data_IF_742246097565
#
_entry.id   IF_742246097565
#
_cell.length_a   1.000
_cell.length_b   1.000
_cell.length_c   1.000
_cell.angle_alpha   90.00
_cell.angle_beta   90.00
_cell.angle_gamma   90.00
#
_symmetry.space_group_name_H-M   'P 1'
#
loop_
_entity.id
_entity.type
_entity.pdbx_description
1 polymer ?
#
# COMPACT_ATOMS: atom_id res chain seq x y z
N UNK A 1 -25.88 21.63 14.48
CA UNK A 1 -25.01 21.52 15.35
C UNK A 1 -23.38 22.12 14.77
N UNK A 2 -22.52 22.31 15.64
CA UNK A 2 -20.71 22.41 14.97
C UNK A 2 -20.38 21.34 16.23
N UNK A 3 -19.43 21.11 15.96
CA UNK A 3 -18.41 19.91 16.66
C UNK A 3 -17.05 20.32 16.94
N UNK A 4 -16.72 21.10 18.05
CA UNK A 4 -15.32 21.28 18.22
C UNK A 4 -14.40 20.20 19.03
N UNK A 5 -13.42 20.04 18.40
CA UNK A 5 -12.34 19.08 19.48
C UNK A 5 -11.30 20.08 20.03
N UNK A 6 -11.06 19.84 21.18
CA UNK A 6 -10.17 20.39 22.19
C UNK A 6 -9.08 19.47 22.88
N UNK A 7 -8.33 19.97 23.87
CA UNK A 7 -7.17 19.19 24.73
C UNK A 7 -8.39 18.73 25.90
N UNK A 8 -8.38 16.82 25.64
CA UNK A 8 -8.86 15.88 26.28
C UNK A 8 -10.53 15.94 26.14
N UNK A 9 -11.19 16.75 25.34
CA UNK A 9 -12.54 17.11 25.75
C UNK A 9 -13.12 17.49 23.74
N UNK A 10 -14.09 16.92 23.46
CA UNK A 10 -14.71 17.34 22.43
C UNK A 10 -16.67 17.97 22.90
N UNK A 11 -16.36 19.11 22.45
CA UNK A 11 -17.46 20.10 22.75
C UNK A 11 -18.68 20.38 21.43
N UNK A 12 -20.03 20.19 21.56
CA UNK A 12 -21.02 20.28 20.69
C UNK A 12 -21.63 21.54 21.45
N UNK A 13 -21.95 22.44 20.07
CA UNK A 13 -22.57 23.64 20.07
C UNK A 13 -23.84 23.43 19.22
N UNK A 14 -25.11 24.08 19.74
CA UNK A 14 -26.34 24.70 18.93
C UNK A 14 -25.69 25.61 17.87
N UNK A 15 -26.10 25.27 16.66
CA UNK A 15 -25.30 26.40 15.62
C UNK A 15 -26.04 27.82 15.31
N UNK A 16 -27.51 27.78 16.09
CA UNK A 16 -27.85 28.97 16.17
C UNK A 16 -27.91 29.83 17.06
N UNK A 17 -27.80 29.35 18.59
CA UNK A 17 -27.98 30.09 19.69
C UNK A 17 -26.06 30.20 20.19
N UNK A 18 -25.22 29.26 19.69
CA UNK A 18 -24.01 29.32 20.16
C UNK A 18 -23.52 28.76 21.04
N UNK A 19 -24.87 27.97 21.34
CA UNK A 19 -24.60 27.54 23.69
C UNK A 19 -23.98 26.03 23.10
N UNK A 20 -23.55 25.44 24.16
CA UNK A 20 -22.64 23.92 24.41
C UNK A 20 -24.27 23.40 24.87
N UNK A 21 -24.20 22.36 23.89
CA UNK A 21 -25.24 21.41 24.15
C UNK A 21 -24.95 19.99 24.92
N UNK A 22 -23.47 19.77 24.66
CA UNK A 22 -22.69 18.48 25.04
C UNK A 22 -21.24 18.84 25.30
N UNK A 23 -20.91 18.01 26.23
CA UNK A 23 -19.31 17.98 26.06
C UNK A 23 -18.95 16.43 26.67
N UNK A 24 -18.01 16.07 25.62
CA UNK A 24 -17.49 14.57 25.92
C UNK A 24 -16.56 14.25 26.28
N UNK A 25 -16.08 13.25 27.20
CA UNK A 25 -14.05 13.29 27.53
C UNK A 25 -13.60 12.18 26.24
N UNK A 26 -12.62 12.91 25.82
CA UNK A 26 -11.81 11.77 25.13
C UNK A 26 -10.18 11.98 25.90
N UNK A 27 -9.58 11.16 25.04
CA UNK A 27 -8.27 10.89 26.18
C UNK A 27 -7.18 11.95 24.83
N UNK A 28 -6.72 12.89 25.16
CA UNK A 28 -5.17 13.38 24.25
C UNK A 28 -5.86 14.76 23.50
N UNK A 29 -5.37 15.42 22.52
CA UNK A 29 -5.73 16.43 22.00
C UNK A 29 -6.74 16.09 20.93
N UNK A 30 -8.15 16.25 20.15
CA UNK A 30 -9.10 15.65 19.46
C UNK A 30 -8.93 16.36 17.81
N UNK A 31 -8.12 16.00 16.95
CA UNK A 31 -7.30 16.55 15.85
C UNK A 31 -7.99 15.63 14.65
N UNK A 32 -9.33 14.94 14.59
CA UNK A 32 -9.98 14.77 13.91
C UNK A 32 -11.25 13.82 14.51
N UNK A 33 -12.36 14.84 13.30
CA UNK A 33 -13.74 14.72 13.83
C UNK A 33 -14.59 14.25 12.57
N UNK A 34 -14.98 13.11 12.81
CA UNK A 34 -16.49 12.60 11.46
C UNK A 34 -17.51 12.55 12.67
N UNK A 35 -18.16 12.31 11.96
CA UNK A 35 -19.87 12.08 11.86
C UNK A 35 -20.38 11.29 10.44
N UNK A 36 -20.60 9.89 11.17
CA UNK A 36 -21.63 9.11 9.98
C UNK A 36 -22.38 8.15 10.95
N UNK A 37 -23.28 8.00 10.02
CA UNK A 37 -24.94 7.24 10.69
C UNK A 37 -24.89 7.34 12.14
N UNK A 38 -25.18 8.70 12.76
CA UNK A 38 -25.39 8.99 13.83
C UNK A 38 -24.42 9.00 15.06
N UNK A 39 -23.21 8.57 14.55
CA UNK A 39 -21.84 8.64 15.58
C UNK A 39 -21.14 9.81 15.12
N UNK A 40 -20.09 9.84 16.54
CA UNK A 40 -19.54 10.93 16.11
C UNK A 40 -17.78 10.26 16.66
N UNK A 41 -17.18 9.96 15.41
CA UNK A 41 -15.82 9.54 15.28
C UNK A 41 -14.75 10.56 16.01
N UNK A 42 -14.11 10.38 16.78
CA UNK A 42 -12.78 11.23 17.52
C UNK A 42 -11.53 10.87 17.32
N UNK A 43 -10.41 11.04 16.45
CA UNK A 43 -9.12 10.35 17.06
C UNK A 43 -8.70 11.59 17.60
N UNK A 44 -7.28 11.09 18.20
CA UNK A 44 -6.48 12.30 19.13
C UNK A 44 -5.34 11.79 19.38
N UNK A 45 -4.48 12.62 19.43
CA UNK A 45 -2.78 12.15 19.44
C UNK A 45 -2.49 11.95 20.50
N UNK A 46 -3.36 11.24 21.52
CA UNK A 46 -2.52 10.02 21.85
C UNK A 46 -3.18 8.68 21.59
N UNK A 47 -3.23 8.69 20.11
CA UNK A 47 -3.18 6.93 19.14
C UNK A 47 -4.89 6.53 19.90
N UNK A 48 -5.56 7.46 20.47
CA UNK A 48 -7.16 6.58 20.56
C UNK A 48 -8.24 7.07 19.32
N UNK A 49 -9.19 6.62 19.32
CA UNK A 49 -10.26 6.54 18.23
C UNK A 49 -11.84 6.43 19.11
N UNK A 50 -12.06 8.35 19.61
CA UNK A 50 -13.68 7.21 20.60
C UNK A 50 -14.43 7.72 19.31
N UNK A 51 -15.30 6.81 19.68
CA UNK A 51 -17.19 6.69 18.87
C UNK A 51 -17.95 6.96 20.14
N UNK A 52 -18.77 8.00 19.80
CA UNK A 52 -19.94 8.15 20.62
C UNK A 52 -21.19 8.00 19.61
N UNK A 53 -22.58 7.69 20.44
CA UNK A 53 -23.59 7.71 19.57
C UNK A 53 -24.59 7.74 20.28
N UNK A 54 -26.00 7.99 20.25
CA UNK A 54 -27.25 8.06 21.19
C UNK A 54 -27.73 6.70 21.83
N UNK A 55 -26.64 5.54 21.48
CA UNK A 55 -27.12 4.11 21.98
C UNK A 55 -26.08 3.60 23.60
N UNK A 56 -26.27 2.20 23.30
CA UNK A 56 -25.61 1.90 24.80
C UNK A 56 -24.00 2.22 24.67
N UNK A 57 -23.64 2.83 25.30
CA UNK A 57 -21.78 2.21 25.78
C UNK A 57 -21.48 1.04 24.74
N UNK A 58 -20.67 1.02 23.72
CA UNK A 58 -19.45 -0.27 23.07
C UNK A 58 -18.90 -0.69 24.16
N UNK A 59 -18.87 -1.88 24.16
CA UNK A 59 -17.53 -2.21 24.77
C UNK A 59 -16.06 -1.66 24.10
N UNK A 60 -15.05 -1.65 24.93
CA UNK A 60 -13.74 -1.18 24.30
C UNK A 60 -13.18 -1.87 23.23
N UNK A 61 -12.88 -1.75 22.28
CA UNK A 61 -12.00 -2.99 21.34
C UNK A 61 -10.51 -2.53 21.77
N UNK A 62 -9.65 -3.40 22.11
CA UNK A 62 -8.33 -3.31 22.07
C UNK A 62 -7.83 -3.04 20.91
N UNK A 63 -7.13 -2.83 19.84
CA UNK A 63 -6.26 -2.87 18.74
C UNK A 63 -5.84 -4.18 19.13
N UNK A 64 -6.13 -5.28 18.04
CA UNK A 64 -5.37 -6.63 17.84
C UNK A 64 -3.59 -6.35 17.67
N UNK A 65 -3.13 -7.07 18.74
CA UNK A 65 -1.67 -7.21 18.12
C UNK A 65 -0.90 -7.46 16.49
N UNK A 66 -0.44 -6.88 16.14
CA UNK A 66 0.05 -7.13 15.17
C UNK A 66 0.32 -8.79 14.81
N UNK A 67 0.45 -9.14 13.54
CA UNK A 67 0.35 -10.64 13.25
C UNK A 67 2.01 -10.68 12.47
N UNK A 68 2.69 -11.28 12.47
CA UNK A 68 4.49 -11.46 11.78
C UNK A 68 3.57 -11.87 10.66
N UNK A 69 3.03 -13.18 10.50
CA UNK A 69 2.56 -13.60 9.24
C UNK A 69 1.11 -13.88 9.02
N UNK A 70 0.88 -12.99 8.48
CA UNK A 70 -0.73 -13.37 7.77
C UNK A 70 -1.70 -14.40 7.56
N UNK A 71 -0.09 -14.85 6.13
CA UNK A 71 -0.73 -16.11 5.40
C UNK A 71 -0.12 -17.48 5.89
N UNK A 72 -1.09 -18.47 5.22
CA UNK A 72 -0.31 -20.39 5.47
C UNK A 72 0.52 -20.12 5.02
N UNK A 73 1.63 -21.02 5.78
CA UNK A 73 2.97 -21.51 5.96
C UNK A 73 3.17 -22.40 4.21
N UNK A 74 3.17 -22.47 3.04
CA UNK A 74 3.34 -23.07 2.01
C UNK A 74 4.65 -23.08 1.27
N UNK A 75 4.70 -23.64 -0.04
CA UNK A 75 5.57 -23.81 -0.73
C UNK A 75 5.87 -22.03 -1.39
N UNK A 76 5.09 -21.16 -1.79
CA UNK A 76 5.08 -19.75 -1.62
C UNK A 76 5.75 -18.75 -0.94
N UNK A 77 5.87 -19.40 0.55
CA UNK A 77 6.30 -18.54 2.28
C UNK A 77 7.97 -18.68 1.10
N UNK A 78 8.75 -19.64 1.28
CA UNK A 78 9.92 -19.28 0.81
C UNK A 78 10.42 -18.98 -0.58
N UNK A 79 9.58 -18.55 -1.52
CA UNK A 79 9.51 -17.98 -2.72
C UNK A 79 9.32 -16.51 -2.43
N UNK A 80 8.49 -15.94 -1.79
CA UNK A 80 8.06 -14.96 -1.70
C UNK A 80 9.12 -13.93 -0.92
N UNK A 81 9.71 -14.79 0.29
CA UNK A 81 11.43 -14.14 1.00
C UNK A 81 12.37 -13.80 0.26
N UNK A 82 12.55 -15.19 -0.58
CA UNK A 82 13.89 -15.51 -1.57
C UNK A 82 13.69 -14.15 -2.59
N UNK A 83 12.38 -14.13 -3.37
CA UNK A 83 12.51 -12.83 -4.21
C UNK A 83 12.55 -11.12 -3.82
N UNK A 84 11.63 -11.33 -2.35
CA UNK A 84 12.22 -10.10 -2.31
C UNK A 84 13.62 -9.54 -2.01
N UNK A 85 14.29 -10.18 -1.18
CA UNK A 85 15.58 -10.12 -0.96
C UNK A 85 16.59 -10.18 -2.22
N UNK A 86 15.99 -10.53 -3.09
CA UNK A 86 16.93 -10.61 -4.58
C UNK A 86 16.54 -9.51 -5.17
N UNK A 87 15.30 -9.32 -4.84
CA UNK A 87 14.89 -7.39 -5.89
C UNK A 87 15.50 -6.82 -5.31
N UNK A 88 15.57 -6.46 -4.46
CA UNK A 88 15.99 -5.47 -3.25
C UNK A 88 18.02 -5.47 -3.24
N UNK A 89 18.30 -6.45 -3.83
CA UNK A 89 19.70 -6.63 -3.93
C UNK A 89 20.08 -6.22 -5.15
N UNK A 90 19.31 -6.31 -6.43
CA UNK A 90 19.68 -6.38 -7.55
C UNK A 90 19.30 -4.87 -7.68
N UNK A 91 18.60 -4.42 -7.08
CA UNK A 91 18.41 -2.92 -7.44
C UNK A 91 19.06 -1.60 -6.74
N UNK A 92 19.03 -2.12 -5.21
CA UNK A 92 19.73 -1.23 -4.59
C UNK A 92 18.75 -0.24 -3.92
N UNK A 93 17.33 -0.42 -4.05
CA UNK A 93 16.27 0.44 -3.78
C UNK A 93 15.80 -0.36 -2.70
N UNK A 94 16.18 0.49 -1.53
CA UNK A 94 15.44 0.04 -0.37
C UNK A 94 14.31 0.92 0.51
N UNK A 95 14.06 2.26 -0.09
CA UNK A 95 13.46 3.11 -0.02
C UNK A 95 13.08 3.85 -0.86
N UNK A 96 11.77 4.90 -0.14
CA UNK A 96 10.92 5.11 -1.45
C UNK A 96 10.01 4.87 -1.99
N UNK A 97 8.95 4.83 -2.93
CA UNK A 97 7.78 4.43 -3.28
C UNK A 97 8.28 2.75 -4.40
N UNK A 98 7.53 2.11 -4.00
CA UNK A 98 7.10 0.46 -4.65
C UNK A 98 5.70 0.77 -5.21
N UNK A 99 5.54 0.50 -6.56
CA UNK A 99 4.70 0.01 -7.31
C UNK A 99 4.68 -1.38 -7.76
N UNK A 100 3.43 -2.04 -7.37
CA UNK A 100 3.05 -3.93 -7.45
C UNK A 100 2.24 -3.25 -8.22
N UNK A 101 2.72 -4.33 -9.43
CA UNK A 101 1.63 -4.32 -10.76
C UNK A 101 1.16 -5.95 -10.62
N UNK A 102 -0.20 -6.11 -10.41
CA UNK A 102 -1.11 -7.21 -10.24
C UNK A 102 -0.27 -7.73 -8.81
N UNK A 103 -0.73 -6.96 -8.13
CA UNK A 103 -0.61 -7.53 -6.50
C UNK A 103 -1.31 -8.64 -5.72
N UNK A 104 -1.96 -9.45 -6.34
CA UNK A 104 -2.52 -10.29 -5.78
C UNK A 104 -2.95 -10.81 -4.84
N UNK A 105 -2.63 -11.34 -3.96
CA UNK A 105 -2.74 -11.26 -2.23
C UNK A 105 -1.79 -10.34 -1.78
N UNK A 106 -0.89 -9.34 -2.16
CA UNK A 106 0.06 -8.58 -1.61
C UNK A 106 0.92 -9.72 -0.29
N UNK A 107 1.38 -10.95 -1.11
CA UNK A 107 2.51 -11.40 -0.58
C UNK A 107 3.91 -10.91 -1.14
N UNK A 108 4.18 -10.28 -2.06
CA UNK A 108 5.30 -9.97 -2.49
C UNK A 108 5.68 -8.36 -1.73
N UNK A 109 4.39 -7.61 -1.28
CA UNK A 109 4.39 -6.50 -0.68
C UNK A 109 4.35 -6.50 0.45
N UNK A 110 4.68 -7.55 0.74
CA UNK A 110 4.62 -7.86 2.71
C UNK A 110 5.86 -8.20 2.67
N UNK A 111 6.38 -8.75 1.98
CA UNK A 111 8.06 -9.49 2.26
C UNK A 111 9.00 -8.48 1.61
N UNK A 112 8.58 -7.33 0.92
CA UNK A 112 9.00 -6.09 0.36
C UNK A 112 9.08 -5.66 1.28
N UNK A 113 7.73 -5.00 1.97
CA UNK A 113 7.86 -4.07 3.39
C UNK A 113 8.64 -4.64 4.78
N UNK A 114 8.87 -5.57 4.66
CA UNK A 114 9.88 -6.54 5.97
C UNK A 114 10.84 -6.11 6.01
N UNK A 115 11.74 -6.10 4.49
CA UNK A 115 12.88 -6.10 4.00
C UNK A 115 13.57 -4.92 4.05
N UNK A 116 12.40 -3.64 3.73
CA UNK A 116 13.31 -2.72 3.44
C UNK A 116 12.36 -1.22 4.09
N UNK A 117 12.70 -0.16 3.84
CA UNK A 117 11.62 1.11 4.00
C UNK A 117 10.71 1.23 3.23
N UNK A 118 10.80 0.80 1.96
CA UNK A 118 9.93 1.20 1.05
C UNK A 118 8.36 1.31 1.51
N UNK A 119 7.48 2.07 0.91
CA UNK A 119 6.14 2.40 0.86
C UNK A 119 5.72 2.02 -0.65
N UNK A 120 4.53 1.12 -0.48
CA UNK A 120 4.19 0.13 -1.40
C UNK A 120 3.34 0.29 -1.40
N UNK A 121 2.73 0.45 -3.01
CA UNK A 121 1.50 0.63 -3.65
C UNK A 121 1.24 -0.38 -4.24
N UNK A 122 0.23 -1.49 -4.69
CA UNK A 122 -0.35 -2.47 -5.25
C UNK A 122 -1.62 -2.01 -5.92
N UNK A 123 -1.55 -2.52 -7.04
CA UNK A 123 -2.94 -2.50 -7.83
C UNK A 123 -3.14 -3.60 -8.37
N UNK A 124 -4.41 -3.71 -8.09
CA UNK A 124 -5.07 -5.38 -8.64
C UNK A 124 -6.22 -5.42 -9.29
N UNK A 125 -6.84 -5.67 -10.06
CA UNK A 125 -7.98 -5.76 -10.95
C UNK A 125 -9.11 -6.92 -10.35
N UNK A 126 -8.58 -7.94 -9.65
CA UNK A 126 -9.35 -8.63 -9.18
C UNK A 126 -9.76 -8.13 -8.03
N UNK A 127 -11.28 -8.26 -7.63
CA UNK A 127 -11.97 -7.56 -6.50
C UNK A 127 -11.80 -8.50 -5.19
N UNK A 128 -12.05 -9.69 -5.39
CA UNK A 128 -12.00 -10.79 -4.25
C UNK A 128 -9.88 -10.90 -4.08
N UNK A 129 -9.36 -10.93 -4.94
CA UNK A 129 -7.94 -10.31 -4.45
C UNK A 129 -7.68 -9.11 -3.61
N UNK A 130 -8.18 -7.85 -4.06
CA UNK A 130 -7.97 -6.72 -3.18
C UNK A 130 -8.34 -7.32 -2.00
N UNK A 131 -9.92 -7.74 -1.87
CA UNK A 131 -10.36 -7.68 -0.52
C UNK A 131 -9.70 -8.78 0.76
N UNK A 132 -9.26 -9.86 0.13
CA UNK A 132 -8.23 -11.02 0.10
C UNK A 132 -6.94 -10.26 0.84
N UNK A 133 -6.18 -9.52 0.04
CA UNK A 133 -4.95 -8.74 0.35
C UNK A 133 -4.77 -7.70 1.52
N UNK A 134 -6.29 -6.60 1.56
CA UNK A 134 -6.73 -5.98 2.60
C UNK A 134 -6.72 -6.74 3.46
N UNK A 135 -7.48 -7.76 3.95
CA UNK A 135 -7.69 -8.33 5.22
C UNK A 135 -6.55 -8.87 5.97
N UNK A 136 -6.11 -9.67 4.97
CA UNK A 136 -4.57 -10.05 5.03
C UNK A 136 -3.37 -8.88 5.79
N UNK A 137 -3.37 -8.09 5.34
CA UNK A 137 -2.17 -7.28 5.71
C UNK A 137 -2.79 -5.84 6.75
N UNK A 138 -3.92 -5.64 6.95
CA UNK A 138 -4.59 -5.18 7.83
C UNK A 138 -3.58 -5.65 9.35
N UNK A 139 -3.84 -7.37 9.42
CA UNK A 139 -3.57 -7.50 10.53
C UNK A 139 -1.87 -7.93 11.28
N UNK A 140 -1.10 -7.19 9.73
CA UNK A 140 0.40 -7.39 10.14
C UNK A 140 0.76 -5.51 10.63
N UNK A 141 -0.27 -5.05 10.76
CA UNK A 141 -0.22 -3.70 11.25
C UNK A 141 0.44 -2.47 10.21
N UNK A 142 0.93 -2.89 9.23
CA UNK A 142 1.65 -2.10 7.81
C UNK A 142 0.58 -1.73 6.99
N UNK A 143 -0.40 -2.31 6.94
CA UNK A 143 -1.80 -1.69 5.97
C UNK A 143 -2.12 -0.31 5.90
N UNK A 144 -1.87 0.32 5.07
CA UNK A 144 -2.18 1.83 4.85
C UNK A 144 -1.01 2.88 5.23
N UNK A 145 0.24 2.75 6.12
CA UNK A 145 1.49 3.36 6.15
C UNK A 145 2.24 2.96 5.71
N UNK A 146 2.11 1.54 5.41
CA UNK A 146 3.46 0.93 4.54
C UNK A 146 3.37 0.34 3.21
N UNK A 147 1.66 -0.43 3.54
CA UNK A 147 1.67 -1.16 2.18
C UNK A 147 -0.31 -0.35 1.96
N UNK A 148 -0.34 -0.68 0.72
CA UNK A 148 -1.89 0.23 0.23
C UNK A 148 -1.63 -0.73 -0.89
N UNK A 149 -3.10 -1.32 -0.94
CA UNK A 149 -3.44 -2.07 -2.26
C UNK A 149 -4.87 -1.95 -2.94
N UNK A 150 -4.96 -1.18 -4.36
CA UNK A 150 -5.91 -0.33 -4.61
C UNK A 150 -6.60 -0.91 -6.00
N UNK A 151 -7.93 -1.11 -5.71
CA UNK A 151 -8.39 -2.14 -7.01
C UNK A 151 -8.50 -1.09 -8.34
N UNK A 152 -7.77 -1.80 -9.08
CA UNK A 152 -8.13 -0.60 -10.74
C UNK A 152 -7.66 -1.57 -11.94
N UNK A 153 -8.67 -1.19 -12.70
CA UNK A 153 -8.53 -1.84 -13.68
C UNK A 153 -7.02 -2.20 -14.43
N UNK A 154 -7.17 -3.25 -15.39
CA UNK A 154 -5.72 -3.51 -15.94
C UNK A 154 -5.39 -2.97 -17.11
N UNK A 155 -4.84 -2.02 -16.82
CA UNK A 155 -4.00 -0.33 -17.50
C UNK A 155 -4.24 0.74 -16.41
N UNK A 156 -5.34 1.11 -15.53
CA UNK A 156 -5.32 2.01 -14.87
C UNK A 156 -4.14 1.96 -13.58
N UNK A 157 -3.74 2.62 -13.60
CA UNK A 157 -2.63 3.01 -12.59
C UNK A 157 -2.82 4.23 -12.21
N UNK A 158 -3.83 4.61 -10.64
CA UNK A 158 -4.64 5.50 -10.25
C UNK A 158 -3.42 6.37 -9.46
N UNK A 159 -1.89 6.56 -9.97
CA UNK A 159 -0.92 7.53 -9.44
C UNK A 159 -0.73 8.09 -10.54
N UNK A 160 0.32 9.24 -9.61
CA UNK A 160 0.93 10.19 -10.98
C UNK A 160 1.97 9.71 -11.51
N UNK A 161 2.32 10.01 -12.95
CA UNK A 161 3.46 9.73 -13.21
C UNK A 161 4.71 10.13 -12.41
N UNK A 162 5.88 9.19 -13.02
CA UNK A 162 7.16 9.91 -12.31
C UNK A 162 7.57 9.25 -10.90
N UNK A 163 6.32 8.56 -10.42
CA UNK A 163 6.13 8.38 -8.54
C UNK A 163 6.86 6.91 -8.02
N UNK A 164 7.21 5.75 -8.79
CA UNK A 164 7.60 5.01 -8.53
C UNK A 164 9.40 4.79 -8.74
N UNK A 165 9.93 4.70 -7.39
CA UNK A 165 11.07 4.32 -7.40
C UNK A 165 12.01 2.34 -8.18
N UNK A 166 10.87 1.94 -7.29
CA UNK A 166 11.05 0.42 -8.02
C UNK A 166 9.50 -0.23 -8.52
N UNK A 167 9.59 -0.38 -9.42
CA UNK A 167 8.10 -1.27 -10.18
C UNK A 167 8.64 -2.66 -9.84
N UNK A 168 7.54 -3.91 -9.10
CA UNK A 168 7.84 -5.49 -9.91
C UNK A 168 6.47 -5.72 -9.56
N UNK A 169 6.19 -7.09 -10.21
CA UNK A 169 5.30 -7.67 -10.59
C UNK A 169 5.13 -9.26 -10.01
N UNK A 170 3.50 -9.17 -8.65
CA UNK A 170 3.30 -10.19 -8.00
C UNK A 170 2.43 -11.55 -8.90
N UNK A 171 1.80 -10.87 -10.01
CA UNK A 171 1.55 -11.73 -10.92
C UNK A 171 2.76 -12.11 -11.71
N UNK A 172 3.50 -11.64 -12.53
CA UNK A 172 4.77 -11.98 -13.22
C UNK A 172 5.59 -13.29 -12.01
N UNK A 173 5.47 -13.02 -10.95
CA UNK A 173 6.38 -13.83 -10.44
C UNK A 173 5.57 -15.33 -10.55
N UNK A 174 4.31 -15.48 -9.99
CA UNK A 174 3.59 -16.21 -9.99
C UNK A 174 3.33 -17.17 -11.66
N UNK A 175 3.28 -16.39 -12.62
CA UNK A 175 2.61 -16.76 -13.99
C UNK A 175 3.49 -16.45 -15.00
N UNK A 176 4.50 -15.67 -15.10
CA UNK A 176 5.36 -15.17 -15.89
C UNK A 176 5.10 -14.14 -16.56
N UNK A 177 3.58 -13.50 -16.30
CA UNK A 177 3.18 -12.61 -17.25
C UNK A 177 2.83 -11.17 -16.49
N UNK A 178 3.13 -10.13 -16.77
CA UNK A 178 2.88 -8.57 -16.62
C UNK A 178 1.46 -8.02 -16.95
N UNK A 179 0.56 -8.06 -16.26
CA UNK A 179 -1.10 -7.95 -16.51
C UNK A 179 -1.36 -6.27 -16.82
N UNK A 180 0.02 -5.24 -16.89
CA UNK A 180 -0.34 -4.02 -17.24
C UNK A 180 0.58 -4.16 -18.67
N UNK A 181 0.42 -3.57 -19.87
CA UNK A 181 1.16 -2.76 -20.39
C UNK A 181 2.39 -2.44 -20.20
N UNK A 182 3.80 -1.93 -21.00
CA UNK A 182 5.00 -1.77 -20.36
C UNK A 182 5.03 -0.18 -20.36
N UNK A 183 4.56 0.62 -21.86
CA UNK A 183 4.32 1.58 -21.71
C UNK A 183 3.80 2.55 -20.20
N UNK A 184 2.46 1.82 -19.82
CA UNK A 184 1.75 2.03 -18.68
C UNK A 184 2.28 2.50 -17.63
N UNK A 185 3.10 1.24 -17.31
CA UNK A 185 4.17 0.85 -16.00
C UNK A 185 5.37 2.08 -16.45
N UNK A 186 5.76 2.11 -17.55
CA UNK A 186 7.28 3.01 -17.81
C UNK A 186 6.74 4.46 -17.42
N UNK A 187 5.72 4.75 -17.70
CA UNK A 187 5.17 6.36 -17.34
C UNK A 187 5.04 6.35 -15.71
N UNK A 188 4.87 5.91 -14.64
CA UNK A 188 5.02 5.82 -13.56
C UNK A 188 6.26 5.80 -12.73
N UNK A 189 7.31 5.23 -13.57
CA UNK A 189 8.76 4.89 -13.19
C UNK A 189 9.70 6.14 -12.99
N UNK A 190 10.00 6.61 -12.05
CA UNK A 190 10.88 7.63 -11.73
C UNK A 190 11.90 7.38 -12.83
N UNK A 191 12.22 8.79 -13.60
CA UNK A 191 13.93 9.29 -14.12
C UNK A 191 15.04 9.17 -13.25
N UNK A 192 15.91 8.49 -13.94
CA UNK A 192 17.49 9.01 -12.80
C UNK A 192 17.38 8.02 -12.10
N UNK A 193 17.36 6.59 -12.33
CA UNK A 193 17.34 5.25 -11.28
C UNK A 193 16.21 4.43 -10.35
N UNK A 194 15.06 4.94 -11.12
CA UNK A 194 13.94 4.31 -11.11
C UNK A 194 14.23 2.80 -11.96
N UNK A 195 14.28 1.82 -11.49
CA UNK A 195 14.24 0.13 -12.03
C UNK A 195 13.05 -0.73 -11.68
N UNK A 196 12.37 -1.43 -12.66
CA UNK A 196 11.93 -2.15 -13.05
C UNK A 196 12.39 -3.46 -12.63
N UNK A 197 12.51 -4.10 -11.30
CA UNK A 197 12.55 -5.59 -11.14
C UNK A 197 11.61 -6.90 -11.13
N UNK A 198 11.77 -7.64 -12.47
CA UNK A 198 10.98 -8.97 -12.25
C UNK A 198 11.56 -9.59 -12.87
N UNK A 199 11.12 -11.09 -12.53
CA UNK A 199 11.50 -12.30 -12.49
C UNK A 199 11.15 -13.35 -11.23
N UNK A 200 11.91 -14.15 -10.90
CA UNK A 200 11.42 -16.11 -10.25
C UNK A 200 11.46 -16.40 -10.98
N UNK A 201 10.49 -17.55 -10.89
CA UNK A 201 10.23 -18.92 -11.51
C UNK A 201 10.34 -19.04 -12.83
N UNK A 202 9.82 -17.88 -13.69
CA UNK A 202 9.76 -17.68 -14.78
C UNK A 202 10.55 -16.97 -16.00
N UNK A 203 10.62 -17.15 -16.95
CA UNK A 203 11.32 -16.09 -18.18
C UNK A 203 11.20 -14.96 -18.36
N UNK A 204 11.52 -14.05 -18.22
CA UNK A 204 11.18 -12.56 -18.80
C UNK A 204 10.76 -12.61 -19.95
N UNK A 205 9.92 -11.81 -20.67
CA UNK A 205 8.89 -11.63 -21.97
C UNK A 205 9.87 -10.70 -22.63
N UNK A 206 10.46 -10.62 -24.02
CA UNK A 206 11.34 -9.54 -24.54
C UNK A 206 9.89 -8.57 -25.10
N UNK A 207 9.02 -9.44 -25.57
CA UNK A 207 8.07 -8.42 -26.39
C UNK A 207 7.66 -7.25 -24.95
N UNK A 208 7.02 -7.65 -24.24
CA UNK A 208 6.81 -6.70 -22.95
C UNK A 208 8.08 -5.91 -22.50
N UNK A 209 8.96 -5.72 -22.63
CA UNK A 209 9.81 -5.33 -22.42
C UNK A 209 10.40 -4.26 -23.59
N UNK A 210 10.09 -4.72 -24.43
CA UNK A 210 10.46 -3.58 -25.66
C UNK A 210 9.44 -2.66 -25.77
N UNK A 211 8.05 -2.67 -25.50
CA UNK A 211 6.59 -2.00 -25.23
C UNK A 211 6.94 -1.19 -23.85
N UNK A 212 8.22 -1.41 -23.33
CA UNK A 212 8.42 -0.21 -21.98
C UNK A 212 8.63 1.15 -22.95
N UNK A 213 8.81 1.50 -23.81
CA UNK A 213 9.54 2.38 -24.53
C UNK A 213 10.24 3.73 -24.24
N UNK A 214 11.26 2.63 -23.06
CA UNK A 214 12.47 3.57 -23.09
C UNK A 214 13.51 3.88 -23.38
N UNK A 215 14.15 5.20 -23.07
CA UNK A 215 15.71 5.88 -23.56
C UNK A 215 16.47 4.75 -23.69
N UNK A 216 17.60 4.85 -25.00
CA UNK A 216 18.52 4.27 -25.48
C UNK A 216 19.48 4.18 -24.00
N UNK A 217 19.49 5.08 -23.05
CA UNK A 217 20.05 4.97 -21.94
C UNK A 217 19.48 4.57 -20.62
N UNK A 218 18.64 3.55 -20.83
CA UNK A 218 18.21 2.75 -19.65
C UNK A 218 19.38 1.74 -19.90
N UNK A 219 19.48 0.94 -18.49
CA UNK A 219 20.61 -0.02 -18.98
C UNK A 219 19.65 -1.47 -18.22
N UNK A 220 19.67 -2.12 -19.26
CA UNK A 220 18.98 -3.57 -18.72
C UNK A 220 19.93 -4.58 -18.32
N UNK A 221 19.78 -4.84 -16.77
CA UNK A 221 20.67 -6.42 -16.27
C UNK A 221 19.67 -7.58 -16.55
N UNK A 222 19.76 -8.57 -17.19
CA UNK A 222 19.49 -9.77 -16.81
C UNK A 222 19.91 -11.08 -16.30
N UNK A 223 19.84 -11.69 -15.76
CA UNK A 223 20.95 -12.82 -15.42
C UNK A 223 19.26 -14.19 -15.43
N UNK A 224 19.90 -14.87 -14.79
CA UNK A 224 18.96 -16.58 -14.95
C UNK A 224 17.65 -17.20 -14.30
N UNK A 225 17.22 -15.96 -13.22
CA UNK A 225 15.83 -15.47 -12.61
C UNK A 225 15.35 -14.19 -12.61
N UNK A 226 16.22 -12.88 -12.85
CA UNK A 226 15.30 -11.80 -12.67
C UNK A 226 16.22 -10.66 -13.92
N UNK A 227 15.49 -10.21 -14.57
CA UNK A 227 15.54 -8.44 -15.25
C UNK A 227 15.48 -7.58 -14.50
N UNK A 228 16.43 -6.68 -14.47
CA UNK A 228 16.35 -5.51 -14.09
C UNK A 228 16.14 -4.46 -14.86
N UNK A 229 15.24 -3.44 -15.29
CA UNK A 229 15.60 -2.27 -16.37
C UNK A 229 15.94 -0.44 -15.38
N UNK A 230 16.40 -0.26 -15.36
CA UNK A 230 16.81 1.08 -14.80
C UNK A 230 16.92 2.07 -15.73
N UNK A 231 16.15 2.92 -15.43
CA UNK A 231 15.47 4.42 -16.43
C UNK A 231 16.79 5.21 -16.44
N UNK A 232 16.95 5.30 -17.15
CA UNK A 232 18.09 6.26 -17.62
C UNK A 232 17.46 7.65 -17.32
N UNK A 233 18.22 8.90 -17.88
CA UNK A 233 18.03 10.35 -18.05
C UNK A 233 16.72 10.23 -18.77
N UNK A 234 15.84 11.18 -18.90
CA UNK A 234 15.03 11.60 -19.96
C UNK A 234 15.51 12.44 -21.63
#
# INVERSE_FOLDING_TARGET
QVVVGGEDIVEIFDAKTGKSTSRLAVQGAARGLAVSDGRLLVSTDAGRIHCFSTGSAGKETAASKPVADPYPRDKWTAVYEASAKSILSRTGIDSGFCLVVGAEQGRLALALARNSGLKIYGVESDPAKVAAARKALVRTGLYGHRITIHEAAAGEIPYSNYFANLVVSDTHLLTGRVPVAGEVVAAHLKPCGGAICLGGTHAFDDTWRNSLGLSKQSVTKTDKQFTVVERGKL
#
